data_IF_700378774558
#
_entry.id   IF_700378774558
#
_cell.length_a   1.000
_cell.length_b   1.000
_cell.length_c   1.000
_cell.angle_alpha   90.00
_cell.angle_beta   90.00
_cell.angle_gamma   90.00
#
_symmetry.space_group_name_H-M   'P 1'
#
loop_
_entity.id
_entity.type
_entity.pdbx_description
1 polymer ?
#
# COMPACT_ATOMS: atom_id res chain seq x y z
N UNK A 1 15.33 49.40 -0.83
CA UNK A 1 16.39 48.04 -0.31
C UNK A 1 16.15 47.52 0.66
N UNK A 2 15.60 45.92 0.58
CA UNK A 2 14.94 44.96 1.03
C UNK A 2 16.30 44.29 1.72
N UNK A 3 16.47 44.30 3.09
CA UNK A 3 17.75 43.61 4.10
C UNK A 3 17.43 41.86 3.59
N UNK A 4 18.20 40.83 3.15
CA UNK A 4 18.40 39.94 2.99
C UNK A 4 18.39 39.17 4.51
N UNK A 5 17.48 38.64 4.86
CA UNK A 5 17.51 37.70 5.69
C UNK A 5 17.95 36.55 5.84
N UNK A 6 19.36 36.13 5.81
CA UNK A 6 20.09 35.03 6.47
C UNK A 6 19.76 34.07 7.06
N UNK A 7 18.93 33.01 7.09
CA UNK A 7 18.67 31.71 7.93
C UNK A 7 19.90 30.99 8.09
N UNK A 8 20.74 31.07 8.94
CA UNK A 8 21.60 29.75 9.29
C UNK A 8 21.16 28.90 9.79
N UNK A 9 20.87 27.80 8.99
CA UNK A 9 20.37 26.26 9.68
C UNK A 9 21.77 25.67 10.47
N UNK A 10 22.23 25.93 11.89
CA UNK A 10 22.95 25.10 12.10
C UNK A 10 23.02 22.98 11.92
N UNK A 11 23.63 22.88 11.75
CA UNK A 11 23.62 20.64 11.36
C UNK A 11 22.62 20.10 12.87
N UNK A 12 22.20 19.74 12.57
CA UNK A 12 21.52 18.86 13.58
C UNK A 12 22.90 18.10 14.36
N UNK A 13 22.53 17.53 16.06
CA UNK A 13 24.02 16.81 16.18
C UNK A 13 23.78 15.26 15.57
N UNK A 14 24.74 14.72 15.36
CA UNK A 14 24.72 13.28 15.00
C UNK A 14 24.76 12.37 16.20
N UNK A 15 23.50 11.63 16.62
CA UNK A 15 23.19 10.53 17.77
C UNK A 15 23.68 9.65 17.62
N UNK A 16 25.14 9.05 17.57
CA UNK A 16 25.67 7.81 17.68
C UNK A 16 24.70 7.25 18.63
N UNK A 17 24.31 6.07 18.36
CA UNK A 17 24.19 4.67 19.61
C UNK A 17 22.38 5.16 19.94
N UNK A 18 21.48 5.20 19.66
CA UNK A 18 20.31 4.15 20.14
C UNK A 18 19.99 2.57 19.06
N UNK A 19 20.31 1.55 19.29
CA UNK A 19 19.97 0.50 19.17
C UNK A 19 18.97 0.38 19.51
N UNK A 20 17.62 1.01 18.76
CA UNK A 20 16.32 0.07 18.55
C UNK A 20 16.29 -0.91 17.15
N UNK A 21 16.77 -1.94 17.44
CA UNK A 21 17.07 -3.11 17.25
C UNK A 21 15.50 -3.55 17.46
N UNK A 22 14.35 -2.87 16.63
CA UNK A 22 13.34 -3.64 15.61
C UNK A 22 13.74 -3.98 14.85
N UNK A 23 14.12 -5.73 14.93
CA UNK A 23 14.37 -6.29 13.69
C UNK A 23 13.02 -6.64 13.10
N UNK A 24 12.51 -5.63 11.93
CA UNK A 24 11.21 -6.17 11.04
C UNK A 24 11.67 -7.13 9.93
N UNK A 25 11.72 -8.19 10.75
CA UNK A 25 11.88 -9.18 9.86
C UNK A 25 10.75 -9.21 8.26
N UNK A 26 10.55 -8.30 7.98
CA UNK A 26 9.84 -8.10 6.69
C UNK A 26 10.81 -9.45 5.65
N UNK A 27 10.23 -10.07 5.44
CA UNK A 27 10.45 -11.43 4.24
C UNK A 27 9.43 -11.25 3.41
N UNK A 28 10.00 -10.00 2.61
CA UNK A 28 9.89 -8.99 1.75
C UNK A 28 9.99 -10.17 0.47
N UNK A 29 8.56 -10.87 0.11
CA UNK A 29 8.11 -11.98 -1.52
C UNK A 29 8.25 -10.40 -2.02
N UNK A 30 9.36 -10.33 -2.99
CA UNK A 30 9.46 -9.71 -3.93
C UNK A 30 8.19 -10.10 -5.19
N UNK A 31 7.39 -10.12 -5.39
CA UNK A 31 6.79 -10.05 -6.34
C UNK A 31 7.09 -8.72 -7.47
N UNK A 32 7.91 -9.54 -8.53
CA UNK A 32 8.45 -8.50 -8.95
C UNK A 32 7.24 -8.28 -10.66
N UNK A 33 6.58 -7.67 -10.10
CA UNK A 33 4.79 -7.38 -10.69
C UNK A 33 4.62 -5.61 -10.72
N UNK A 34 4.23 -5.33 -11.67
CA UNK A 34 3.24 -3.83 -11.56
C UNK A 34 2.43 -3.81 -10.20
N UNK A 35 2.09 -3.12 -9.14
CA UNK A 35 1.00 -3.05 -8.24
C UNK A 35 -0.28 -2.98 -9.14
N UNK A 36 -1.20 -3.24 -8.97
CA UNK A 36 -2.52 -3.33 -9.33
C UNK A 36 -3.17 -2.34 -8.49
N UNK A 37 -3.65 -1.25 -8.45
CA UNK A 37 -4.67 -0.52 -7.66
C UNK A 37 -6.29 -0.57 -7.76
N UNK A 38 -6.90 -1.03 -6.63
CA UNK A 38 -7.89 -1.46 -6.15
C UNK A 38 -8.62 -0.32 -5.47
N UNK A 39 -9.78 -0.34 -6.02
CA UNK A 39 -10.20 1.07 -5.20
C UNK A 39 -12.05 0.38 -4.75
N UNK A 40 -12.59 0.30 -3.46
CA UNK A 40 -13.87 -0.22 -2.96
C UNK A 40 -14.20 0.70 -2.08
N UNK A 41 -15.64 0.52 -2.00
CA UNK A 41 -16.50 1.35 -1.14
C UNK A 41 -16.26 -0.11 0.50
N UNK A 42 -16.06 1.40 1.49
CA UNK A 42 -15.80 0.71 2.86
C UNK A 42 -16.89 1.40 3.59
N UNK A 43 -17.33 0.77 4.37
CA UNK A 43 -18.58 0.90 5.73
C UNK A 43 -17.43 1.53 6.90
N UNK A 44 -18.27 3.11 7.12
CA UNK A 44 -16.70 3.91 8.45
C UNK A 44 -16.53 3.57 8.98
N UNK A 45 -17.40 2.46 10.38
CA UNK A 45 -17.30 2.40 11.49
C UNK A 45 -16.42 0.82 11.26
N UNK A 46 -15.88 0.61 9.93
CA UNK A 46 -15.03 -0.52 9.70
C UNK A 46 -13.68 -0.08 9.63
N UNK A 47 -13.51 1.22 8.34
CA UNK A 47 -12.36 1.79 8.43
C UNK A 47 -11.74 2.87 9.30
N UNK A 48 -12.59 2.66 10.59
CA UNK A 48 -11.90 3.46 11.81
C UNK A 48 -11.83 2.44 12.59
N UNK A 49 -11.89 1.15 12.94
CA UNK A 49 -11.47 0.19 13.89
C UNK A 49 -10.30 -0.60 12.84
N UNK A 50 -9.83 -0.59 11.47
CA UNK A 50 -9.18 -1.07 10.76
C UNK A 50 -7.71 0.16 11.23
N UNK A 51 -8.26 1.62 11.27
CA UNK A 51 -7.04 2.12 11.53
C UNK A 51 -6.85 2.63 13.06
N UNK A 52 -7.47 2.43 13.84
CA UNK A 52 -6.97 2.19 15.63
C UNK A 52 -6.25 0.56 15.77
N UNK A 53 -6.69 -0.90 14.98
CA UNK A 53 -5.55 -1.93 14.81
C UNK A 53 -4.39 -1.39 14.53
N UNK A 54 -4.83 -0.28 12.94
CA UNK A 54 -3.27 -0.66 12.33
C UNK A 54 -2.20 0.58 13.14
N UNK A 55 -2.94 1.10 14.11
CA UNK A 55 -1.82 2.25 14.63
C UNK A 55 -1.55 1.29 15.97
N UNK A 56 -1.87 0.43 16.52
CA UNK A 56 -1.58 -0.27 17.75
C UNK A 56 -0.54 -1.31 17.26
N UNK A 57 -1.01 -2.00 16.59
CA UNK A 57 0.02 -3.40 16.06
C UNK A 57 0.93 -3.23 14.95
N UNK A 58 1.37 -1.56 14.91
CA UNK A 58 2.30 -0.89 13.65
C UNK A 58 2.20 -1.41 12.25
N UNK A 59 0.89 -2.00 11.74
CA UNK A 59 0.49 -1.93 10.37
C UNK A 59 -0.24 -1.29 9.84
N UNK A 60 0.07 -1.17 8.37
CA UNK A 60 -0.24 -0.48 7.41
C UNK A 60 -1.74 -1.15 6.77
N UNK A 61 -2.57 0.02 6.47
CA UNK A 61 -3.84 -0.49 6.07
C UNK A 61 -3.83 -1.64 4.52
N UNK A 62 -2.80 -1.61 4.23
CA UNK A 62 -2.69 -2.47 2.84
C UNK A 62 -2.17 -3.83 3.43
N UNK A 63 -1.24 -4.15 4.47
CA UNK A 63 -0.90 -5.21 5.24
C UNK A 63 -2.36 -5.99 5.64
N UNK A 64 -2.82 -5.13 6.35
CA UNK A 64 -4.54 -5.69 7.40
C UNK A 64 -5.29 -6.37 5.92
N UNK A 65 -5.39 -5.08 5.08
CA UNK A 65 -6.36 -5.83 4.03
C UNK A 65 -5.70 -7.04 3.43
N UNK A 66 -4.70 -7.01 3.34
CA UNK A 66 -3.80 -8.41 2.51
C UNK A 66 -4.31 -9.84 2.99
N UNK A 67 -3.46 -9.43 4.25
CA UNK A 67 -3.52 -10.35 5.61
C UNK A 67 -4.63 -10.58 5.60
N UNK A 68 -6.01 -10.27 5.83
CA UNK A 68 -7.53 -10.37 5.80
C UNK A 68 -7.93 -11.70 4.43
N UNK A 69 -7.42 -11.16 3.26
CA UNK A 69 -7.92 -11.06 2.38
C UNK A 69 -7.39 -12.86 2.22
N UNK A 70 -5.84 -13.03 2.12
CA UNK A 70 -5.36 -14.31 2.38
C UNK A 70 -5.77 -15.48 3.27
N UNK A 71 -5.96 -14.82 4.58
CA UNK A 71 -6.81 -15.51 5.38
C UNK A 71 -8.15 -16.10 4.94
N UNK A 72 -8.96 -15.25 4.46
CA UNK A 72 -10.09 -15.65 4.20
C UNK A 72 -10.12 -16.55 2.39
N UNK A 73 -9.48 -16.87 1.86
CA UNK A 73 -9.35 -17.15 0.91
C UNK A 73 -8.07 -18.38 0.95
N UNK A 74 -7.66 -19.05 1.92
CA UNK A 74 -7.16 -20.23 2.82
C UNK A 74 -7.94 -21.38 2.41
N UNK A 75 -9.02 -20.88 3.80
CA UNK A 75 -10.08 -21.24 3.79
C UNK A 75 -11.32 -21.70 2.68
N UNK A 76 -10.89 -20.65 1.59
CA UNK A 76 -12.16 -21.15 -0.12
C UNK A 76 -11.97 -21.64 -0.81
N UNK A 77 -12.85 -22.86 -1.15
CA UNK A 77 -13.18 -23.11 -2.69
C UNK A 77 -12.96 -22.27 -3.60
N UNK A 78 -11.81 -21.76 -4.42
CA UNK A 78 -11.88 -20.90 -5.48
C UNK A 78 -12.26 -21.50 -6.51
N UNK A 79 -13.21 -21.33 -7.17
CA UNK A 79 -13.77 -21.74 -8.47
C UNK A 79 -13.26 -20.77 -9.49
N UNK A 80 -12.95 -21.05 -10.90
CA UNK A 80 -11.96 -20.54 -11.88
C UNK A 80 -13.57 -19.56 -12.56
N UNK A 81 -13.22 -18.33 -12.31
CA UNK A 81 -13.94 -17.37 -13.99
C UNK A 81 -14.23 -18.12 -14.82
N UNK A 82 -15.32 -18.02 -15.84
CA UNK A 82 -15.67 -18.56 -16.69
C UNK A 82 -14.43 -17.59 -18.19
N UNK A 83 -13.64 -19.10 -18.68
CA UNK A 83 -12.94 -18.11 -19.83
C UNK A 83 -13.61 -16.85 -20.32
N UNK A 84 -15.16 -16.91 -21.12
CA UNK A 84 -15.30 -15.42 -21.23
C UNK A 84 -15.40 -14.67 -20.70
N UNK A 85 -15.38 -14.72 -19.29
CA UNK A 85 -15.32 -13.20 -18.49
C UNK A 85 -13.74 -13.02 -18.10
N UNK A 86 -12.78 -13.83 -17.98
CA UNK A 86 -11.43 -13.75 -17.72
C UNK A 86 -10.57 -13.50 -18.92
N UNK A 87 -11.45 -13.55 -19.96
CA UNK A 87 -10.37 -13.17 -21.35
C UNK A 87 -11.36 -11.69 -22.00
N UNK A 88 -12.21 -11.23 -21.15
CA UNK A 88 -13.31 -10.11 -21.99
C UNK A 88 -12.30 -8.85 -22.13
N UNK A 89 -11.68 -8.23 -23.02
CA UNK A 89 -10.84 -7.22 -23.10
C UNK A 89 -11.23 -5.87 -22.34
N UNK A 90 -10.64 -5.63 -21.47
CA UNK A 90 -10.56 -4.56 -20.25
C UNK A 90 -11.66 -3.36 -20.80
N UNK A 91 -13.15 -3.05 -20.81
CA UNK A 91 -13.92 -1.76 -21.57
C UNK A 91 -12.94 -1.34 -20.96
N UNK A 92 -12.98 -0.20 -21.35
CA UNK A 92 -12.18 0.71 -20.64
C UNK A 92 -11.62 2.02 -21.82
N UNK A 93 -11.22 3.07 -21.21
CA UNK A 93 -10.78 3.93 -22.70
C UNK A 93 -10.14 3.72 -23.76
N UNK A 94 -10.53 3.94 -24.91
CA UNK A 94 -10.42 3.83 -26.35
C UNK A 94 -8.63 4.09 -25.79
N UNK A 95 -7.48 3.48 -26.70
CA UNK A 95 -6.80 3.55 -26.74
C UNK A 95 -6.28 4.76 -27.77
N UNK A 96 -5.69 6.00 -27.22
CA UNK A 96 -4.98 7.28 -27.66
C UNK A 96 -4.27 6.71 -29.31
N UNK A 97 -4.99 6.90 -30.40
CA UNK A 97 -3.78 6.64 -31.45
C UNK A 97 -2.69 7.17 -30.98
N UNK A 98 -1.66 6.55 -31.23
CA UNK A 98 -0.14 6.84 -31.48
C UNK A 98 -0.60 7.53 -32.82
N UNK A 99 -0.69 9.05 -33.38
CA UNK A 99 -0.13 9.67 -34.70
C UNK A 99 1.40 9.19 -34.74
N UNK A 100 1.65 8.74 -35.87
CA UNK A 100 2.68 8.64 -36.46
C UNK A 100 2.96 9.69 -37.37
#
# INVERSE_FOLDING_TARGET
MAKERKFDFAPLPIVSDINDDIEVNSSQTESNGVPTKVTFDCDYALLEKMKDYGYWEGLTQKDIILEALTRYFDDAEIRPRPDKIRNKTKVGRKPKALVG
#
